data_IF_296088158770
#
_entry.id   IF_296088158770
#
_cell.length_a   1.000
_cell.length_b   1.000
_cell.length_c   1.000
_cell.angle_alpha   90.00
_cell.angle_beta   90.00
_cell.angle_gamma   90.00
#
_symmetry.space_group_name_H-M   'P 1'
#
loop_
_entity.id
_entity.type
_entity.pdbx_description
1 polymer ?
#
# COMPACT_ATOMS: atom_id res chain seq x y z
N UNK A 1 -0.44 -8.56 6.27
CA UNK A 1 0.23 -9.84 7.25
C UNK A 1 1.52 -9.78 8.02
N UNK A 2 2.35 -9.62 7.75
CA UNK A 2 3.88 -9.07 8.72
C UNK A 2 3.14 -8.22 9.54
N UNK A 3 2.84 -7.11 9.79
CA UNK A 3 2.25 -6.36 10.95
C UNK A 3 1.51 -7.68 12.05
N UNK A 4 0.52 -8.19 11.06
CA UNK A 4 -0.22 -9.32 12.73
C UNK A 4 1.03 -10.27 12.91
N UNK A 5 2.26 -10.89 12.32
CA UNK A 5 2.88 -11.90 12.50
C UNK A 5 3.68 -11.56 13.70
N UNK A 6 4.31 -9.89 13.13
CA UNK A 6 4.97 -9.38 14.33
C UNK A 6 4.34 -8.95 15.36
N UNK A 7 3.27 -8.44 15.41
CA UNK A 7 2.41 -7.66 16.85
C UNK A 7 1.93 -9.21 17.47
N UNK A 8 1.39 -10.63 16.99
CA UNK A 8 1.21 -11.63 17.56
C UNK A 8 1.96 -13.25 16.78
N UNK A 9 3.12 -12.88 17.10
CA UNK A 9 4.02 -14.22 16.44
C UNK A 9 3.90 -15.91 17.43
N UNK A 10 3.81 -15.65 18.82
CA UNK A 10 2.64 -16.60 19.32
C UNK A 10 1.49 -17.19 18.75
N UNK A 11 0.69 -16.53 18.57
CA UNK A 11 -0.83 -16.49 18.16
C UNK A 11 -0.30 -17.53 16.44
N UNK A 12 0.49 -17.10 16.03
CA UNK A 12 0.47 -17.01 14.20
C UNK A 12 1.83 -18.48 14.29
N UNK A 13 2.08 -18.20 14.77
CA UNK A 13 3.00 -19.71 14.77
C UNK A 13 2.37 -21.19 15.10
N UNK A 14 1.58 -20.81 15.74
CA UNK A 14 0.58 -22.54 16.02
C UNK A 14 -0.33 -22.66 15.32
N UNK A 15 -0.98 -21.42 14.16
CA UNK A 15 -1.79 -21.55 13.31
C UNK A 15 -1.28 -21.47 11.72
N UNK A 16 -0.45 -20.97 11.84
CA UNK A 16 0.35 -20.62 10.45
C UNK A 16 1.63 -21.41 9.68
N UNK A 17 1.13 -23.32 8.77
CA UNK A 17 1.77 -23.98 8.66
C UNK A 17 3.19 -23.52 7.38
N UNK A 18 2.49 -22.53 7.00
CA UNK A 18 3.45 -21.47 5.79
C UNK A 18 2.59 -20.38 5.61
N UNK A 19 3.48 -19.11 5.31
CA UNK A 19 2.86 -17.87 4.96
C UNK A 19 3.56 -17.76 3.41
N UNK A 20 2.92 -18.28 2.36
CA UNK A 20 3.05 -17.45 0.94
C UNK A 20 2.92 -15.94 0.37
N UNK A 21 3.50 -15.10 0.65
CA UNK A 21 3.69 -13.86 0.01
C UNK A 21 4.18 -13.82 -1.51
N UNK A 22 2.85 -13.15 -2.25
CA UNK A 22 3.11 -13.03 -3.52
C UNK A 22 2.67 -11.43 -3.93
N UNK A 23 3.95 -10.80 -4.33
CA UNK A 23 4.18 -9.30 -3.99
C UNK A 23 4.51 -8.70 -2.98
N UNK A 24 5.05 -9.16 -1.80
CA UNK A 24 5.64 -8.92 -0.51
C UNK A 24 5.52 -7.42 -0.48
N UNK A 25 4.49 -6.31 0.42
CA UNK A 25 4.54 -5.08 0.84
C UNK A 25 5.08 -4.67 2.06
N UNK A 26 6.06 -4.07 2.24
CA UNK A 26 6.52 -4.14 3.91
C UNK A 26 6.64 -2.25 3.43
N UNK A 27 7.95 -1.43 3.64
CA UNK A 27 8.26 -0.21 3.07
C UNK A 27 7.94 0.04 2.03
N UNK A 28 7.55 1.10 1.14
CA UNK A 28 7.62 1.27 -0.23
C UNK A 28 8.59 2.74 -0.48
N UNK A 29 9.59 2.86 -0.06
CA UNK A 29 10.39 4.18 -1.02
C UNK A 29 10.72 3.92 -2.07
N UNK A 30 10.72 2.70 -2.60
CA UNK A 30 11.20 2.22 -3.97
C UNK A 30 10.27 2.42 -4.90
N UNK A 31 9.29 2.31 -4.46
CA UNK A 31 8.20 1.83 -5.33
C UNK A 31 7.76 2.98 -6.61
N UNK A 32 7.34 2.24 -8.04
CA UNK A 32 7.01 3.10 -8.80
C UNK A 32 5.61 3.54 -9.29
N UNK A 33 4.70 3.35 -8.51
CA UNK A 33 3.24 3.19 -8.19
C UNK A 33 3.10 5.09 -7.94
N UNK A 34 2.71 5.53 -9.12
CA UNK A 34 2.91 7.13 -9.61
C UNK A 34 1.77 7.62 -8.47
N UNK A 35 0.51 7.12 -8.18
CA UNK A 35 -0.89 7.17 -7.63
C UNK A 35 -0.04 7.56 -5.91
N UNK A 36 0.82 6.61 -5.39
CA UNK A 36 1.72 6.91 -4.32
C UNK A 36 2.92 8.27 -4.25
N UNK A 37 3.14 8.51 -5.33
CA UNK A 37 4.33 9.41 -4.96
C UNK A 37 3.65 10.27 -5.24
N UNK A 38 2.65 10.71 -6.37
CA UNK A 38 2.09 12.28 -6.08
C UNK A 38 0.94 12.18 -4.65
N UNK A 39 0.04 11.52 -3.89
CA UNK A 39 -0.44 11.68 -3.04
C UNK A 39 0.43 11.91 -1.54
N UNK A 40 1.66 11.28 -1.60
CA UNK A 40 2.76 11.56 -0.71
C UNK A 40 2.93 12.85 -0.93
N UNK A 41 3.48 13.49 -2.84
CA UNK A 41 3.60 14.59 -2.43
C UNK A 41 2.75 16.22 -2.28
N UNK A 42 1.86 15.49 -2.01
CA UNK A 42 0.61 16.56 -2.00
C UNK A 42 -0.66 15.86 -0.63
N UNK A 43 0.51 15.42 0.36
CA UNK A 43 -0.40 14.66 1.70
C UNK A 43 -1.04 15.47 2.71
N UNK A 44 -0.42 16.85 2.87
CA UNK A 44 -1.67 17.32 3.98
C UNK A 44 -2.39 17.88 3.07
N UNK A 45 -2.32 18.32 1.63
CA UNK A 45 -3.87 18.78 1.03
C UNK A 45 -4.66 17.86 0.99
N UNK A 46 -4.00 16.72 0.37
CA UNK A 46 -4.92 15.50 0.30
C UNK A 46 -5.78 15.11 1.58
N UNK A 47 -5.11 14.73 2.96
CA UNK A 47 -5.83 14.57 4.28
C UNK A 47 -6.59 15.72 4.73
N UNK A 48 -6.60 16.93 4.16
CA UNK A 48 -7.37 18.50 4.98
C UNK A 48 -8.37 18.22 4.14
N UNK A 49 -8.39 17.70 2.75
CA UNK A 49 -9.28 18.22 1.70
C UNK A 49 -10.46 16.93 1.79
N UNK A 50 -9.37 15.76 2.36
CA UNK A 50 -10.39 14.75 2.14
C UNK A 50 -11.54 14.47 3.93
N UNK A 51 -10.90 15.20 4.94
CA UNK A 51 -11.67 15.13 6.14
C UNK A 51 -12.53 16.69 6.21
N UNK A 52 -12.39 17.20 5.48
CA UNK A 52 -13.26 18.54 5.16
C UNK A 52 -14.70 18.37 4.18
N UNK A 53 -14.19 17.39 3.40
CA UNK A 53 -15.40 17.03 2.67
C UNK A 53 -15.78 16.15 2.69
N UNK A 54 -15.46 15.17 4.17
CA UNK A 54 -16.02 14.30 4.31
C UNK A 54 -15.53 12.61 3.94
N UNK A 55 -14.90 12.86 2.73
CA UNK A 55 -14.13 11.72 2.02
C UNK A 55 -13.48 10.80 2.79
N UNK A 56 -13.95 9.88 3.34
CA UNK A 56 -14.00 8.67 4.22
C UNK A 56 -12.78 7.35 3.32
N UNK A 57 -13.78 6.97 2.11
CA UNK A 57 -13.88 5.92 1.10
C UNK A 57 -13.29 6.08 0.01
N UNK A 58 -12.19 5.19 -0.73
CA UNK A 58 -11.61 5.43 -2.26
C UNK A 58 -11.99 4.32 -2.33
N UNK A 59 -12.13 4.13 -3.98
CA UNK A 59 -12.51 2.81 -5.11
C UNK A 59 -13.76 2.20 -4.70
N UNK A 60 -14.81 2.39 -3.63
CA UNK A 60 -15.73 1.90 -3.61
C UNK A 60 -16.56 1.32 -4.89
N UNK A 61 -18.19 0.93 -4.50
CA UNK A 61 -18.81 0.54 -5.62
C UNK A 61 -19.66 1.56 -6.55
N UNK A 62 -19.45 2.79 -5.31
CA UNK A 62 -20.47 3.92 -5.94
C UNK A 62 -19.39 5.16 -5.98
N UNK A 63 -18.19 4.88 -5.97
CA UNK A 63 -17.24 6.24 -6.56
C UNK A 63 -17.07 6.76 -7.40
N UNK A 64 -17.19 5.74 -8.70
CA UNK A 64 -17.29 6.04 -10.18
C UNK A 64 -18.44 6.47 -10.33
N UNK A 65 -19.41 6.38 -9.25
CA UNK A 65 -20.43 6.77 -10.04
C UNK A 65 -21.10 8.05 -8.85
N UNK A 66 -20.26 8.11 -8.22
CA UNK A 66 -20.46 9.53 -6.81
C UNK A 66 -19.91 10.53 -7.84
N UNK A 67 -20.61 12.15 -6.89
CA UNK A 67 -20.41 13.16 -7.26
C UNK A 67 -18.72 13.64 -6.54
N UNK A 68 -18.46 12.51 -5.89
CA UNK A 68 -16.86 12.30 -5.80
C UNK A 68 -15.80 11.94 -6.82
N UNK A 69 -15.92 11.30 -7.40
CA UNK A 69 -15.92 11.14 -8.75
C UNK A 69 -15.32 12.31 -9.82
N UNK A 70 -16.64 13.19 -9.85
CA UNK A 70 -16.63 14.32 -10.66
C UNK A 70 -15.85 15.56 -10.42
N UNK A 71 -15.81 15.07 -8.76
CA UNK A 71 -14.78 16.10 -7.90
C UNK A 71 -13.22 16.39 -8.08
N UNK A 72 -12.71 15.03 -7.83
CA UNK A 72 -11.44 14.40 -8.45
C UNK A 72 -11.52 14.53 -9.62
N UNK A 73 -11.91 13.50 -10.66
CA UNK A 73 -11.93 13.15 -12.25
C UNK A 73 -11.65 14.47 -12.95
N UNK A 74 -13.03 15.60 -12.80
CA UNK A 74 -13.05 16.52 -13.50
C UNK A 74 -12.19 17.38 -13.27
N UNK A 75 -11.61 17.92 -12.29
CA UNK A 75 -10.72 18.65 -11.44
C UNK A 75 -9.31 18.47 -11.50
N UNK A 76 -9.27 16.99 -11.47
CA UNK A 76 -7.79 17.04 -11.64
C UNK A 76 -7.79 15.34 -11.88
N UNK A 77 -8.04 15.04 -13.60
CA UNK A 77 -7.92 14.06 -14.62
C UNK A 77 -7.54 13.29 -14.39
N UNK A 78 -5.83 13.70 -14.34
CA UNK A 78 -4.79 12.89 -14.08
C UNK A 78 -4.92 11.30 -12.65
N UNK A 79 -5.40 12.12 -11.89
CA UNK A 79 -5.85 11.30 -10.71
C UNK A 79 -6.63 10.39 -10.85
N UNK A 80 -7.56 10.65 -11.74
CA UNK A 80 -8.25 9.38 -12.11
C UNK A 80 -7.96 8.49 -13.02
N UNK A 81 -7.15 8.72 -13.90
CA UNK A 81 -5.81 7.80 -14.68
C UNK A 81 -4.92 7.56 -13.97
N UNK A 82 -4.49 8.11 -12.74
CA UNK A 82 -4.04 7.54 -11.77
C UNK A 82 -3.76 6.18 -10.35
N UNK A 83 -5.34 6.83 -10.17
CA UNK A 83 -6.40 5.75 -9.74
C UNK A 83 -6.42 4.35 -10.68
N UNK A 84 -7.10 4.41 -12.11
CA UNK A 84 -7.22 3.56 -12.72
C UNK A 84 -6.09 2.66 -12.98
N UNK A 85 -4.72 3.06 -13.39
CA UNK A 85 -3.56 2.72 -13.60
C UNK A 85 -2.51 1.92 -12.28
N UNK A 86 -3.50 2.56 -11.02
CA UNK A 86 -2.70 2.18 -9.64
C UNK A 86 -3.14 0.59 -9.57
N UNK A 87 -4.61 -0.20 -10.16
CA UNK A 87 -5.28 -1.41 -10.52
C UNK A 87 -5.15 -2.11 -12.07
N UNK A 88 -4.67 -1.21 -13.02
CA UNK A 88 -4.28 -1.76 -14.48
C UNK A 88 -2.74 -2.16 -14.58
N UNK A 89 -2.46 -3.15 -14.61
CA UNK A 89 -1.13 -3.77 -14.37
C UNK A 89 -0.32 -3.10 -15.90
N UNK A 90 0.93 -3.07 -15.56
CA UNK A 90 1.80 -2.22 -16.39
C UNK A 90 2.50 -3.11 -17.58
N UNK A 91 1.77 -4.54 -17.51
CA UNK A 91 2.44 -5.22 -18.73
C UNK A 91 0.91 -6.19 -18.99
N UNK A 92 -0.50 -4.95 -19.75
CA UNK A 92 -1.66 -5.46 -19.97
C UNK A 92 -1.64 -6.39 -20.54
N UNK A 93 -0.54 -6.57 -21.62
CA UNK A 93 -0.42 -7.95 -22.40
C UNK A 93 -0.42 -9.50 -22.69
N UNK A 94 -0.21 -9.82 -20.58
CA UNK A 94 0.32 -10.42 -20.16
C UNK A 94 -1.09 -11.19 -19.66
N UNK A 95 -2.30 -9.98 -19.34
CA UNK A 95 -3.33 -10.59 -19.04
C UNK A 95 -4.49 -11.26 -19.94
N UNK A 96 -5.69 -11.81 -19.52
CA UNK A 96 -6.72 -12.11 -20.74
C UNK A 96 -7.64 -11.09 -21.28
N UNK A 97 -7.20 -10.26 -22.21
CA UNK A 97 -8.45 -8.92 -22.69
C UNK A 97 -9.48 -9.38 -22.67
N UNK A 98 -9.80 -10.92 -22.80
CA UNK A 98 -11.86 -11.09 -22.92
C UNK A 98 -12.18 -11.06 -21.33
N UNK A 99 -11.59 -11.35 -20.30
CA UNK A 99 -11.77 -11.38 -18.88
C UNK A 99 -11.51 -9.93 -18.24
N UNK A 100 -11.20 -8.83 -19.24
CA UNK A 100 -10.71 -7.21 -18.73
C UNK A 100 -11.94 -6.77 -17.72
N UNK A 101 -13.42 -6.87 -18.64
CA UNK A 101 -14.61 -6.84 -18.00
C UNK A 101 -15.03 -6.88 -16.52
N UNK A 102 -14.52 -8.35 -16.40
CA UNK A 102 -14.76 -8.99 -15.11
C UNK A 102 -14.03 -8.24 -14.05
N UNK A 103 -12.63 -8.10 -14.77
CA UNK A 103 -11.50 -7.55 -13.48
C UNK A 103 -11.94 -6.31 -13.09
N UNK A 104 -12.49 -5.25 -13.80
CA UNK A 104 -12.60 -4.05 -13.93
C UNK A 104 -13.92 -3.76 -13.21
N UNK A 105 -14.74 -4.88 -13.03
CA UNK A 105 -16.31 -4.52 -12.59
C UNK A 105 -16.09 -5.43 -11.30
N UNK A 106 -15.23 -5.95 -10.88
CA UNK A 106 -15.35 -6.44 -9.15
C UNK A 106 -13.45 -5.46 -8.64
N UNK A 107 -12.77 -4.91 -9.28
CA UNK A 107 -11.62 -4.18 -9.18
C UNK A 107 -11.49 -2.51 -9.25
N UNK A 108 -11.34 -1.67 -8.36
CA UNK A 108 -11.25 -1.73 -6.65
C UNK A 108 -12.78 -2.36 -6.43
N UNK A 109 -12.52 -2.28 -4.98
CA UNK A 109 -13.85 -2.61 -3.84
C UNK A 109 -13.38 -1.96 -2.29
N UNK A 110 -13.17 -0.56 -2.58
CA UNK A 110 -13.26 -0.07 -1.91
C UNK A 110 -11.78 -0.27 -0.75
N UNK A 111 -11.29 0.99 -0.40
CA UNK A 111 -10.18 1.43 0.67
C UNK A 111 -10.91 2.63 1.62
N UNK A 112 -10.36 2.38 2.52
CA UNK A 112 -10.33 4.05 3.60
C UNK A 112 -9.30 5.22 3.18
N UNK A 113 -9.48 6.13 3.14
CA UNK A 113 -8.88 7.58 2.58
C UNK A 113 -7.59 7.17 3.89
N UNK A 114 -7.69 7.13 5.55
CA UNK A 114 -6.95 6.75 6.14
C UNK A 114 -5.22 5.65 5.79
N UNK A 115 -5.77 4.59 5.09
CA UNK A 115 -4.79 3.53 4.09
C UNK A 115 -4.72 3.83 3.35
N UNK A 116 -4.76 4.50 2.15
CA UNK A 116 -4.10 5.98 1.45
C UNK A 116 -3.34 6.41 2.14
N UNK A 117 -3.34 7.09 2.68
CA UNK A 117 -2.47 7.95 3.67
C UNK A 117 -1.74 7.42 4.35
N UNK A 118 -1.62 6.36 4.97
CA UNK A 118 -0.69 5.23 5.44
C UNK A 118 0.58 4.82 4.71
N UNK A 119 -0.38 4.32 3.19
CA UNK A 119 0.95 4.14 2.58
C UNK A 119 1.71 5.43 1.98
N UNK A 120 1.30 6.49 1.94
CA UNK A 120 1.92 7.83 1.57
C UNK A 120 3.10 7.68 2.55
N UNK A 121 2.91 7.96 3.65
CA UNK A 121 3.80 7.99 4.74
C UNK A 121 4.48 7.10 4.74
N UNK A 122 4.17 5.52 4.97
CA UNK A 122 6.02 4.80 4.80
C UNK A 122 6.58 5.24 3.61
N UNK A 123 5.82 5.58 2.42
CA UNK A 123 6.66 5.86 0.95
C UNK A 123 7.25 7.26 1.41
N UNK A 124 7.14 7.94 1.93
CA UNK A 124 7.83 9.32 2.39
C UNK A 124 8.86 9.17 3.35
N UNK A 125 8.18 8.47 4.44
CA UNK A 125 9.14 8.28 5.40
C UNK A 125 10.69 7.30 5.11
N UNK A 126 10.45 6.23 4.31
CA UNK A 126 10.92 4.95 4.02
C UNK A 126 11.24 3.34 5.05
N UNK A 127 10.02 3.82 5.60
CA UNK A 127 10.03 2.90 6.72
C UNK A 127 8.53 1.96 6.74
N UNK A 128 8.70 1.38 7.15
CA UNK A 128 7.77 -0.12 7.69
C UNK A 128 6.82 0.47 9.44
N UNK A 129 5.71 1.21 9.23
CA UNK A 129 5.77 1.52 10.55
C UNK A 129 4.25 1.99 10.63
N UNK A 130 3.57 1.86 11.70
CA UNK A 130 2.06 2.43 12.08
C UNK A 130 1.67 3.53 11.82
N UNK A 131 0.24 3.74 11.60
CA UNK A 131 0.13 5.29 10.87
C UNK A 131 -0.09 6.24 12.03
N UNK A 132 0.52 7.14 11.81
CA UNK A 132 0.86 8.48 12.27
C UNK A 132 -0.42 9.43 12.20
N UNK A 133 -1.45 10.01 13.24
CA UNK A 133 -2.19 10.63 13.72
C UNK A 133 -2.36 11.54 13.49
N UNK A 134 -0.65 12.13 13.82
CA UNK A 134 -0.51 14.14 13.50
C UNK A 134 0.61 13.91 12.81
N UNK A 135 0.52 13.74 11.58
CA UNK A 135 1.41 13.81 10.34
C UNK A 135 1.09 14.96 9.68
N UNK A 136 0.26 15.70 9.80
CA UNK A 136 -0.13 17.05 9.20
C UNK A 136 0.07 18.28 10.06
N UNK A 137 0.37 18.43 11.16
CA UNK A 137 1.02 19.42 11.85
C UNK A 137 2.01 20.20 10.94
N UNK A 138 1.29 21.44 10.75
CA UNK A 138 2.38 22.66 10.15
C UNK A 138 3.63 23.13 11.17
N UNK A 139 3.37 22.98 12.52
CA UNK A 139 4.45 23.00 13.26
C UNK A 139 5.22 21.96 13.34
N UNK A 140 5.01 20.58 12.96
CA UNK A 140 6.34 19.83 13.17
C UNK A 140 7.01 19.27 11.81
N UNK A 141 6.64 20.19 10.27
CA UNK A 141 7.08 20.17 9.05
C UNK A 141 8.61 19.74 9.25
N UNK A 142 9.34 20.07 9.87
CA UNK A 142 10.99 19.74 10.23
C UNK A 142 11.36 18.98 11.18
N UNK A 143 10.42 18.54 11.84
CA UNK A 143 10.72 17.11 13.30
C UNK A 143 10.23 15.73 12.83
N UNK A 144 10.69 14.82 13.13
CA UNK A 144 10.09 13.46 12.49
C UNK A 144 8.77 13.31 12.97
N UNK A 145 7.88 13.14 11.37
CA UNK A 145 6.63 12.64 11.44
C UNK A 145 6.62 11.27 11.05
N UNK A 146 7.56 10.52 12.22
CA UNK A 146 7.66 9.15 12.36
C UNK A 146 7.25 8.57 13.38
N UNK A 147 6.46 7.42 13.52
CA UNK A 147 5.90 6.46 14.67
C UNK A 147 6.63 5.25 14.64
N UNK A 148 6.35 4.37 15.77
CA UNK A 148 6.88 3.03 15.93
C UNK A 148 7.11 1.65 14.79
N UNK A 149 8.12 1.51 14.78
CA UNK A 149 8.46 0.44 13.88
C UNK A 149 7.21 -0.77 13.62
N UNK A 150 6.99 -1.26 12.80
CA UNK A 150 6.28 -2.53 12.47
C UNK A 150 7.51 -3.55 12.58
N UNK A 151 7.73 -4.50 14.23
CA UNK A 151 9.32 -5.11 14.92
C UNK A 151 8.81 -6.57 13.76
N UNK A 152 9.47 -6.50 12.63
CA UNK A 152 9.89 -7.70 11.82
C UNK A 152 10.52 -8.36 12.28
N UNK A 153 11.65 -8.34 13.48
CA UNK A 153 12.56 -9.23 13.68
C UNK A 153 11.67 -10.30 15.18
N UNK A 154 10.33 -9.98 15.37
CA UNK A 154 9.52 -10.60 16.14
C UNK A 154 8.69 -11.64 15.45
N UNK A 155 8.82 -11.69 14.41
CA UNK A 155 8.67 -12.78 13.24
C UNK A 155 9.05 -13.76 14.04
N UNK A 156 8.67 -14.55 14.14
CA UNK A 156 9.34 -15.99 14.61
C UNK A 156 8.29 -17.27 14.87
N UNK A 157 9.22 -18.59 13.82
CA UNK A 157 8.35 -19.78 14.24
C UNK A 157 7.25 -19.68 13.06
N UNK A 158 6.73 -19.09 12.33
CA UNK A 158 6.40 -19.29 11.03
C UNK A 158 6.90 -19.22 9.57
N UNK A 159 7.14 -20.12 9.07
CA UNK A 159 7.94 -20.04 7.45
C UNK A 159 6.99 -19.20 6.16
N UNK A 160 8.18 -18.62 5.51
CA UNK A 160 7.45 -17.75 4.95
C UNK A 160 8.29 -18.29 3.32
N UNK A 161 7.02 -18.25 2.48
CA UNK A 161 7.75 -18.03 0.84
C UNK A 161 7.29 -17.17 0.15
N UNK A 162 8.66 -16.22 -0.32
CA UNK A 162 8.34 -14.51 -1.14
C UNK A 162 8.45 -14.98 -2.73
N UNK A 163 7.92 -14.90 -3.32
CA UNK A 163 7.88 -14.19 -4.69
C UNK A 163 7.27 -12.96 -5.35
N UNK A 164 8.58 -12.14 -5.76
CA UNK A 164 8.50 -10.66 -5.89
C UNK A 164 8.62 -10.55 -7.72
N UNK A 165 7.94 -9.90 -8.48
CA UNK A 165 7.72 -9.57 -9.63
C UNK A 165 8.36 -8.85 -9.78
N UNK A 166 9.26 -8.72 -10.71
CA UNK A 166 10.74 -8.20 -11.48
C UNK A 166 10.21 -7.07 -12.28
N UNK A 167 8.76 -6.61 -12.39
CA UNK A 167 8.00 -5.33 -13.03
C UNK A 167 7.15 -4.68 -11.69
N UNK A 168 7.02 -4.96 -10.79
CA UNK A 168 5.93 -4.77 -9.43
C UNK A 168 6.24 -3.52 -9.18
N UNK A 169 5.16 -2.52 -9.60
CA UNK A 169 5.58 -1.00 -9.39
C UNK A 169 5.03 -0.83 -7.95
N UNK A 170 4.84 -2.03 -6.71
CA UNK A 170 4.91 -1.48 -5.54
C UNK A 170 4.93 -2.36 -4.65
N UNK A 171 4.88 -3.37 -5.14
CA UNK A 171 6.29 -4.49 -4.10
C UNK A 171 7.93 -4.53 -4.61
N UNK A 172 8.73 -3.09 -4.91
CA UNK A 172 9.50 -3.24 -5.72
C UNK A 172 10.47 -3.91 -5.37
N UNK A 173 11.73 -4.33 -6.40
CA UNK A 173 12.53 -5.63 -5.91
C UNK A 173 13.70 -5.49 -4.70
N UNK A 174 13.68 -3.86 -4.26
CA UNK A 174 14.94 -3.68 -3.54
C UNK A 174 13.87 -3.63 -2.05
N UNK A 175 12.56 -3.32 -2.28
CA UNK A 175 11.78 -3.52 -0.82
C UNK A 175 11.92 -4.85 -0.83
N UNK A 176 11.64 -5.71 -1.79
CA UNK A 176 11.42 -7.06 -1.25
C UNK A 176 12.83 -7.38 -0.83
N UNK A 177 13.98 -7.20 -1.05
CA UNK A 177 14.76 -8.07 -0.76
C UNK A 177 15.37 -7.41 0.67
N UNK A 178 14.54 -5.91 0.75
CA UNK A 178 15.03 -5.85 2.46
C UNK A 178 13.79 -6.36 3.40
N UNK A 179 12.65 -6.52 2.81
CA UNK A 179 11.98 -7.51 3.60
C UNK A 179 12.43 -9.28 4.16
N UNK A 180 12.89 -9.36 3.01
CA UNK A 180 13.30 -10.82 3.10
C UNK A 180 14.64 -10.68 3.97
N UNK A 181 15.08 -9.08 4.09
CA UNK A 181 16.59 -9.75 4.71
C UNK A 181 16.26 -9.39 6.26
N UNK A 182 15.33 -8.81 6.57
CA UNK A 182 14.69 -8.64 7.57
C UNK A 182 13.86 -10.02 8.51
N UNK A 183 13.42 -10.94 7.96
CA UNK A 183 12.82 -11.53 8.19
C UNK A 183 13.88 -12.44 8.42
N UNK A 184 14.78 -12.70 7.56
CA UNK A 184 16.44 -13.92 7.79
C UNK A 184 15.56 -15.30 7.94
N UNK A 185 15.66 -16.00 9.36
CA UNK A 185 15.45 -16.94 9.30
C UNK A 185 14.09 -17.77 8.90
N UNK A 186 13.21 -16.62 8.91
CA UNK A 186 12.01 -16.88 8.50
C UNK A 186 11.72 -17.56 6.77
N UNK A 187 12.60 -17.23 6.48
CA UNK A 187 11.97 -17.26 4.75
C UNK A 187 12.82 -18.72 4.09
N UNK A 188 11.77 -19.37 3.51
CA UNK A 188 11.71 -20.84 3.20
C UNK A 188 12.67 -21.12 1.82
N UNK A 189 11.97 -19.38 0.56
CA UNK A 189 12.13 -19.64 -0.58
C UNK A 189 12.18 -17.90 -1.08
N UNK A 190 12.68 -17.64 -1.67
CA UNK A 190 12.56 -16.51 -2.38
C UNK A 190 13.14 -15.92 -3.75
N UNK A 191 11.99 -15.76 -4.40
CA UNK A 191 12.09 -15.39 -6.04
C UNK A 191 11.96 -14.48 -6.24
#
# INVERSE_FOLDING_TARGET
MFSALAENPDYYKDKLSLFVALGPVSMIPHSSAAFIGIASDFYDVLADTSDLLGIYEIGGADWFTSGISDLFCVNIAEFCEAILSLFVNQHPEIDDDDRFAVYAGHSPNGTSMKDILHYTQNYKEARFQVFSDDYESWFKRHEHRTTDLIPLENITGVPIAMFTGSYDVLADVTDSRWTRDMLHSNIVEYQ
#
